data_IF_781637398027
#
_entry.id   IF_781637398027
#
_cell.length_a   1.000
_cell.length_b   1.000
_cell.length_c   1.000
_cell.angle_alpha   90.00
_cell.angle_beta   90.00
_cell.angle_gamma   90.00
#
_symmetry.space_group_name_H-M   'P 1'
#
loop_
_entity.id
_entity.type
_entity.pdbx_description
1 polymer ?
#
# COMPACT_ATOMS: atom_id res chain seq x y z
N UNK A 1 9.08 14.14 21.46
CA UNK A 1 9.91 13.28 20.38
C UNK A 1 9.59 12.82 19.26
N UNK A 2 11.03 13.07 18.32
CA UNK A 2 10.76 12.81 17.01
C UNK A 2 10.90 11.24 16.65
N UNK A 3 9.89 10.90 15.61
CA UNK A 3 9.93 9.42 14.85
C UNK A 3 10.69 9.39 13.61
N UNK A 4 11.58 8.60 13.19
CA UNK A 4 11.78 7.94 12.42
C UNK A 4 11.27 6.78 11.56
N UNK A 5 10.91 6.82 10.18
CA UNK A 5 10.75 5.24 9.68
C UNK A 5 11.80 5.27 8.74
N UNK A 6 12.26 4.34 9.15
CA UNK A 6 12.73 3.01 8.01
C UNK A 6 12.17 1.76 7.87
N UNK A 7 13.26 0.89 6.41
CA UNK A 7 12.39 0.13 5.45
C UNK A 7 13.80 -0.87 5.99
N UNK A 8 13.85 -2.16 6.45
CA UNK A 8 14.69 -3.09 6.48
C UNK A 8 14.13 -4.44 6.16
N UNK A 9 14.97 -5.13 6.10
CA UNK A 9 14.99 -6.94 6.08
C UNK A 9 15.65 -7.52 7.20
N UNK A 10 14.28 -8.68 7.48
CA UNK A 10 14.93 -9.77 8.65
C UNK A 10 15.91 -10.21 8.09
N UNK A 11 16.74 -10.46 8.95
CA UNK A 11 18.21 -11.51 9.09
C UNK A 11 18.29 -11.98 10.14
N UNK A 12 18.31 -13.45 10.02
CA UNK A 12 18.27 -14.75 10.92
C UNK A 12 17.23 -14.25 12.02
N UNK A 13 16.09 -13.82 11.47
CA UNK A 13 14.83 -13.43 12.27
C UNK A 13 14.98 -12.23 13.42
N UNK A 14 15.91 -11.30 13.17
CA UNK A 14 16.31 -9.93 13.66
C UNK A 14 16.25 -9.11 12.39
N UNK A 15 15.56 -7.96 13.23
CA UNK A 15 15.30 -6.87 12.23
C UNK A 15 16.59 -5.91 12.75
N UNK A 16 17.57 -5.63 11.88
CA UNK A 16 18.44 -4.61 12.30
C UNK A 16 18.41 -3.16 11.56
N UNK A 17 18.93 -2.39 13.21
CA UNK A 17 18.66 -1.28 13.14
C UNK A 17 20.19 -0.35 12.34
N UNK A 18 19.47 0.28 11.45
CA UNK A 18 20.92 0.78 10.56
C UNK A 18 21.78 1.37 11.23
N UNK A 19 23.20 1.50 10.82
CA UNK A 19 24.01 2.23 11.42
C UNK A 19 23.77 3.51 11.98
N UNK A 20 23.11 4.16 11.31
CA UNK A 20 22.93 6.14 11.54
C UNK A 20 22.20 6.10 12.92
N UNK A 21 21.60 4.96 12.76
CA UNK A 21 20.80 5.33 14.41
C UNK A 21 20.96 4.59 15.56
N UNK A 22 21.86 3.02 15.54
CA UNK A 22 22.48 2.69 16.71
C UNK A 22 22.81 3.47 17.80
N UNK A 23 23.65 4.43 18.04
CA UNK A 23 23.88 5.24 18.44
C UNK A 23 22.66 5.46 19.59
N UNK A 24 21.42 5.77 18.99
CA UNK A 24 20.14 6.41 19.73
C UNK A 24 19.64 5.25 20.10
N UNK A 25 20.00 4.16 19.85
CA UNK A 25 18.68 2.99 20.52
C UNK A 25 20.34 2.29 21.35
N UNK A 26 19.75 3.22 22.79
CA UNK A 26 20.30 2.11 24.01
C UNK A 26 19.19 1.49 24.89
N UNK A 27 19.77 0.52 25.83
CA UNK A 27 19.01 0.11 26.28
C UNK A 27 17.54 0.56 27.11
N UNK A 28 16.29 0.91 27.23
CA UNK A 28 15.17 1.39 27.80
C UNK A 28 14.43 2.38 26.73
N UNK A 29 14.84 2.58 25.17
CA UNK A 29 14.62 3.38 24.41
C UNK A 29 12.99 2.67 24.09
N UNK A 30 12.14 3.65 23.66
CA UNK A 30 10.96 2.99 23.50
C UNK A 30 10.74 3.28 21.68
N UNK A 31 10.49 1.89 21.31
CA UNK A 31 10.65 1.71 19.50
C UNK A 31 8.69 1.66 19.28
N UNK A 32 9.00 1.86 18.03
CA UNK A 32 7.34 1.26 17.09
C UNK A 32 7.89 0.87 16.24
N UNK A 33 7.23 -0.40 16.25
CA UNK A 33 8.01 -1.71 14.86
C UNK A 33 5.86 -1.52 13.99
N UNK A 34 6.53 -1.09 12.64
CA UNK A 34 4.91 -1.45 12.02
C UNK A 34 5.45 -2.92 10.89
N UNK A 35 5.17 -3.84 10.67
CA UNK A 35 5.01 -5.14 10.11
C UNK A 35 4.13 -5.29 8.99
N UNK A 36 4.93 -4.93 7.52
CA UNK A 36 4.09 -5.10 6.23
C UNK A 36 4.28 -6.69 6.38
N UNK A 37 2.54 -6.62 6.19
CA UNK A 37 2.19 -8.51 5.46
C UNK A 37 2.32 -8.48 3.94
N UNK A 38 2.98 -9.47 3.38
CA UNK A 38 2.93 -9.66 2.14
C UNK A 38 1.86 -9.63 1.49
N UNK A 39 0.49 -8.50 0.85
CA UNK A 39 -0.90 -8.70 0.33
C UNK A 39 -0.82 -9.76 0.07
N UNK A 40 -1.71 -10.72 0.51
CA UNK A 40 -2.09 -12.28 -0.10
C UNK A 40 -2.56 -11.96 -1.27
N UNK A 41 -2.01 -12.62 -2.10
CA UNK A 41 -1.80 -12.30 -4.01
C UNK A 41 -3.28 -12.89 -4.20
N UNK A 42 -3.98 -13.90 -3.31
CA UNK A 42 -5.16 -14.26 -3.77
C UNK A 42 -6.26 -13.46 -3.45
N UNK A 43 -6.09 -11.96 -2.75
CA UNK A 43 -6.69 -11.05 -2.36
C UNK A 43 -6.66 -10.12 -4.05
N UNK A 44 -5.45 -9.88 -4.27
CA UNK A 44 -5.07 -9.31 -5.50
C UNK A 44 -6.31 -9.72 -7.01
N UNK A 45 -5.97 -11.62 -7.02
CA UNK A 45 -6.33 -11.95 -8.10
C UNK A 45 -8.05 -11.93 -7.75
N UNK A 46 -8.77 -12.06 -6.89
CA UNK A 46 -9.86 -12.14 -6.43
C UNK A 46 -10.72 -10.85 -6.60
N UNK A 47 -9.69 -9.93 -6.17
CA UNK A 47 -10.46 -8.26 -6.91
C UNK A 47 -10.26 -8.39 -8.32
N UNK A 48 -8.94 -8.55 -9.10
CA UNK A 48 -9.10 -8.32 -10.55
C UNK A 48 -9.85 -9.29 -11.04
N UNK A 49 -10.26 -10.44 -10.64
CA UNK A 49 -11.51 -11.11 -11.12
C UNK A 49 -12.55 -10.20 -10.66
N UNK A 50 -13.04 -9.86 -9.78
CA UNK A 50 -14.35 -9.24 -9.46
C UNK A 50 -14.80 -8.21 -10.34
N UNK A 51 -13.01 -7.14 -11.19
CA UNK A 51 -13.68 -5.77 -11.64
C UNK A 51 -13.72 -6.91 -13.14
N UNK A 52 -13.02 -7.54 -13.52
CA UNK A 52 -13.72 -8.30 -14.74
C UNK A 52 -14.72 -8.50 -15.10
N UNK A 53 -14.91 -9.45 -13.80
CA UNK A 53 -16.92 -9.70 -13.89
C UNK A 53 -17.84 -8.73 -13.99
N UNK A 54 -17.35 -7.32 -13.13
CA UNK A 54 -18.19 -6.30 -13.02
C UNK A 54 -17.95 -5.13 -14.66
N UNK A 55 -17.05 -5.21 -15.13
CA UNK A 55 -17.26 -4.84 -16.38
C UNK A 55 -17.72 -5.29 -17.40
N UNK A 56 -17.55 -6.58 -17.74
CA UNK A 56 -18.57 -7.58 -18.38
C UNK A 56 -19.70 -7.36 -18.45
N UNK A 57 -20.54 -6.77 -17.48
CA UNK A 57 -21.72 -6.81 -17.13
C UNK A 57 -22.60 -5.82 -18.34
N UNK A 58 -23.54 -5.74 -18.82
CA UNK A 58 -23.98 -4.70 -19.86
C UNK A 58 -23.90 -3.50 -19.28
N UNK A 59 -24.47 -3.07 -18.12
CA UNK A 59 -24.55 -1.69 -17.76
C UNK A 59 -23.36 -0.92 -17.59
N UNK A 60 -22.08 -1.71 -17.24
CA UNK A 60 -20.77 -1.42 -17.45
C UNK A 60 -20.63 -1.10 -19.03
N UNK A 61 -20.77 -1.85 -19.98
CA UNK A 61 -20.55 -1.67 -21.59
C UNK A 61 -21.24 -0.42 -21.86
N UNK A 62 -21.74 0.46 -21.44
CA UNK A 62 -22.87 1.47 -22.05
C UNK A 62 -21.71 2.57 -21.58
N UNK A 63 -21.03 2.47 -20.67
CA UNK A 63 -20.33 3.70 -20.16
C UNK A 63 -18.62 3.90 -20.92
N UNK A 64 -19.14 5.36 -21.55
CA UNK A 64 -18.23 5.64 -22.86
C UNK A 64 -16.71 5.71 -22.29
N UNK A 65 -15.88 5.90 -22.96
CA UNK A 65 -14.40 5.84 -22.52
C UNK A 65 -14.17 7.43 -22.20
N UNK A 66 -15.11 8.56 -22.93
CA UNK A 66 -15.30 9.77 -22.68
C UNK A 66 -15.62 10.06 -21.62
N UNK A 67 -17.33 9.40 -21.08
CA UNK A 67 -17.26 9.48 -19.66
C UNK A 67 -16.59 9.28 -18.66
N UNK A 68 -15.54 7.84 -18.69
CA UNK A 68 -14.80 8.00 -17.91
C UNK A 68 -13.14 8.88 -17.85
N UNK A 69 -12.85 9.65 -18.79
CA UNK A 69 -12.03 10.05 -18.65
C UNK A 69 -12.78 11.69 -17.97
N UNK A 70 -13.83 12.18 -18.29
CA UNK A 70 -14.12 13.42 -17.73
C UNK A 70 -14.58 13.15 -16.06
N UNK A 71 -14.95 12.22 -15.73
CA UNK A 71 -14.97 11.51 -14.21
C UNK A 71 -13.43 11.15 -13.67
N UNK A 72 -12.01 11.18 -14.50
CA UNK A 72 -10.99 10.97 -13.42
C UNK A 72 -10.18 12.55 -13.68
N UNK A 73 -10.47 13.18 -14.68
CA UNK A 73 -10.31 14.94 -14.59
C UNK A 73 -10.98 15.23 -13.29
N UNK A 74 -11.97 15.28 -13.06
CA UNK A 74 -13.03 15.37 -12.05
C UNK A 74 -12.28 15.56 -10.81
N UNK A 75 -11.97 14.35 -10.39
CA UNK A 75 -11.20 13.71 -9.08
C UNK A 75 -9.84 13.98 -9.18
N UNK A 76 -9.17 14.31 -10.27
CA UNK A 76 -7.80 15.26 -10.40
C UNK A 76 -7.70 16.46 -9.71
N UNK A 77 -8.71 17.16 -10.30
CA UNK A 77 -9.35 18.59 -9.97
C UNK A 77 -9.33 18.84 -8.70
N UNK A 78 -9.85 17.85 -7.53
CA UNK A 78 -10.27 17.82 -6.59
C UNK A 78 -11.57 17.85 -5.99
N UNK A 79 -12.64 17.51 -7.33
CA UNK A 79 -13.90 17.66 -6.65
C UNK A 79 -14.00 15.93 -6.26
#
# INVERSE_FOLDING_TARGET
MEAVEFQTEIKNGMIEIPAAYQSAFAEGIQVKVIVLKPQRQEHIQAFKALLKETQALPQAQTITEAEIAAEIEAYRAGK
#
